data_IF_608412374773
#
_entry.id   IF_608412374773
#
_cell.length_a   1.000
_cell.length_b   1.000
_cell.length_c   1.000
_cell.angle_alpha   90.00
_cell.angle_beta   90.00
_cell.angle_gamma   90.00
#
_symmetry.space_group_name_H-M   'P 1'
#
loop_
_entity.id
_entity.type
_entity.pdbx_description
1 polymer ?
#
# COMPACT_ATOMS: atom_id res chain seq x y z
N UNK A 1 5.47 -8.67 -12.32
CA UNK A 1 5.49 -7.38 -11.56
C UNK A 1 6.45 -7.85 -10.54
N UNK A 2 6.09 -9.13 -9.89
CA UNK A 2 6.82 -9.56 -8.92
C UNK A 2 8.51 -9.62 -8.94
N UNK A 3 8.85 -9.71 -9.64
CA UNK A 3 9.96 -9.30 -10.01
C UNK A 3 10.71 -7.90 -10.20
N UNK A 4 9.93 -6.73 -10.13
CA UNK A 4 10.08 -5.61 -9.86
C UNK A 4 10.05 -4.82 -8.63
N UNK A 5 9.06 -5.81 -8.07
CA UNK A 5 8.73 -5.15 -6.89
C UNK A 5 9.67 -5.47 -6.09
N UNK A 6 9.83 -6.67 -6.13
CA UNK A 6 11.16 -7.42 -5.12
C UNK A 6 12.66 -6.33 -5.28
N UNK A 7 12.76 -6.46 -6.69
CA UNK A 7 13.75 -5.68 -7.04
C UNK A 7 13.85 -3.85 -6.55
N UNK A 8 12.57 -3.20 -6.38
CA UNK A 8 12.50 -2.29 -6.17
C UNK A 8 12.75 -1.84 -4.65
N UNK A 9 12.20 -3.28 -3.99
CA UNK A 9 12.72 -3.03 -2.09
C UNK A 9 14.25 -3.81 -1.81
N UNK A 10 14.90 -4.66 -2.81
CA UNK A 10 16.22 -4.61 -2.59
C UNK A 10 16.64 -3.38 -2.66
N UNK A 11 16.63 -2.69 -3.59
CA UNK A 11 17.31 -1.24 -3.87
C UNK A 11 16.43 -0.29 -2.65
N UNK A 12 15.71 -0.07 -2.08
CA UNK A 12 15.32 0.88 -1.28
C UNK A 12 16.31 0.55 -0.17
N UNK A 13 16.08 -0.84 0.09
CA UNK A 13 17.24 -1.45 1.61
C UNK A 13 18.56 -0.78 1.51
N UNK A 14 19.36 -0.50 0.35
CA UNK A 14 20.28 -0.53 0.43
C UNK A 14 20.69 1.47 0.55
N UNK A 15 19.45 2.13 0.49
CA UNK A 15 19.60 3.08 1.01
C UNK A 15 19.38 3.74 2.29
N UNK A 16 19.19 4.86 2.89
CA UNK A 16 18.97 5.16 4.45
C UNK A 16 17.89 4.99 5.30
N UNK A 17 18.15 3.95 5.99
CA UNK A 17 17.09 3.44 6.43
C UNK A 17 16.01 4.12 7.59
N UNK A 18 17.04 5.49 7.97
CA UNK A 18 16.32 5.90 8.84
C UNK A 18 15.64 6.93 8.90
N UNK A 19 15.29 7.03 7.30
CA UNK A 19 14.13 7.75 6.57
C UNK A 19 12.98 7.07 6.04
N UNK A 20 11.54 7.57 6.05
CA UNK A 20 10.77 7.72 6.11
C UNK A 20 10.25 8.03 4.33
N UNK A 21 9.97 6.92 3.26
CA UNK A 21 10.05 6.65 2.14
C UNK A 21 8.05 6.59 1.72
N UNK A 22 7.99 7.75 1.30
CA UNK A 22 6.71 7.86 0.60
C UNK A 22 6.55 6.96 -1.02
N UNK A 23 5.67 6.12 -1.30
CA UNK A 23 5.73 5.24 -2.39
C UNK A 23 4.14 5.25 -2.65
N UNK A 24 3.83 6.23 -3.84
CA UNK A 24 2.73 6.64 -4.51
C UNK A 24 2.63 5.74 -5.70
N UNK A 25 1.57 4.81 -5.87
CA UNK A 25 1.46 3.89 -6.69
C UNK A 25 -0.32 3.66 -6.66
N UNK A 26 -0.40 2.67 -7.80
CA UNK A 26 -1.39 2.14 -7.99
C UNK A 26 -1.37 0.85 -7.27
N UNK A 27 -2.86 0.24 -6.58
CA UNK A 27 -3.18 -0.66 -6.22
C UNK A 27 -2.33 -2.22 -6.62
N UNK A 28 -2.19 -2.37 -7.43
CA UNK A 28 -1.49 -3.43 -8.07
C UNK A 28 -0.51 -3.78 -7.93
N UNK A 29 0.37 -2.98 -8.15
CA UNK A 29 1.86 -2.76 -7.99
C UNK A 29 1.97 -2.54 -6.19
N UNK A 30 0.99 -2.04 -5.13
CA UNK A 30 1.01 -1.78 -3.67
C UNK A 30 0.97 -3.07 -3.61
N UNK A 31 -0.11 -3.86 -3.82
CA UNK A 31 -0.28 -5.07 -3.72
C UNK A 31 0.64 -6.18 -3.56
N UNK A 32 1.59 -6.29 -4.99
CA UNK A 32 2.17 -7.01 -5.22
C UNK A 32 4.32 -6.52 -4.19
N UNK A 33 3.83 -5.40 -3.74
CA UNK A 33 4.81 -4.84 -3.03
C UNK A 33 4.72 -5.88 -1.48
N UNK A 34 3.24 -5.63 -1.03
CA UNK A 34 3.18 -6.64 0.15
C UNK A 34 3.43 -7.75 0.24
N UNK A 35 2.70 -8.81 -0.82
CA UNK A 35 3.21 -9.61 -1.14
C UNK A 35 4.97 -9.98 -0.72
N UNK A 36 5.26 -9.29 -1.26
CA UNK A 36 7.02 -9.58 -1.39
C UNK A 36 7.89 -9.05 -0.65
N UNK A 37 7.37 -8.03 0.34
CA UNK A 37 7.88 -7.73 1.36
C UNK A 37 7.69 -7.89 2.72
N UNK A 38 6.50 -8.36 3.27
CA UNK A 38 5.77 -8.22 4.66
C UNK A 38 6.08 -10.13 4.80
N UNK A 39 6.24 -10.31 6.01
CA UNK A 39 6.27 -11.69 6.29
C UNK A 39 5.20 -12.40 5.95
N UNK A 40 5.53 -13.67 5.88
CA UNK A 40 3.90 -14.27 5.74
C UNK A 40 3.31 -13.32 3.86
N UNK A 41 3.47 -12.36 3.70
CA UNK A 41 2.40 -12.03 2.66
C UNK A 41 2.12 -12.44 1.61
N UNK A 42 3.09 -13.89 1.26
CA UNK A 42 2.86 -14.59 -0.13
C UNK A 42 1.76 -15.09 0.26
N UNK A 43 1.23 -15.90 1.65
CA UNK A 43 0.27 -16.73 1.76
C UNK A 43 -1.05 -15.52 2.04
N UNK A 44 -1.14 -14.43 2.40
CA UNK A 44 -2.11 -13.81 2.06
C UNK A 44 -3.20 -13.23 1.42
N UNK A 45 -4.57 -13.53 1.68
CA UNK A 45 -5.62 -13.41 0.02
C UNK A 45 -5.43 -12.06 0.24
N UNK A 46 -5.38 -11.92 -1.91
CA UNK A 46 -5.13 -10.54 -2.24
C UNK A 46 -6.52 -9.46 -1.71
N UNK A 47 -7.55 -9.99 -1.38
CA UNK A 47 -8.76 -8.88 -0.54
C UNK A 47 -8.36 -8.61 1.11
N UNK A 48 -7.85 -9.38 1.44
CA UNK A 48 -7.18 -8.85 2.83
C UNK A 48 -6.13 -7.79 2.66
N UNK A 49 -5.46 -7.66 1.47
CA UNK A 49 -4.31 -6.24 1.22
C UNK A 49 -5.03 -5.24 0.32
N UNK A 50 -6.30 -5.33 0.47
CA UNK A 50 -7.17 -4.49 -0.44
C UNK A 50 -7.27 -2.84 -0.12
N UNK A 51 -6.71 -2.09 -1.14
CA UNK A 51 -6.28 -0.42 -1.25
C UNK A 51 -7.52 0.33 -1.88
N UNK A 52 -8.00 1.19 -1.28
CA UNK A 52 -8.87 2.04 -1.40
C UNK A 52 -7.94 3.63 -2.08
N UNK A 53 -8.91 4.28 -3.41
CA UNK A 53 -8.39 5.49 -3.39
C UNK A 53 -7.55 6.03 -2.21
N UNK A 54 -6.85 7.08 -2.17
CA UNK A 54 -6.40 7.82 -1.24
C UNK A 54 -6.23 6.94 -0.01
N UNK A 55 -6.01 6.18 0.25
CA UNK A 55 -5.77 5.23 0.94
C UNK A 55 -4.52 5.30 1.39
N UNK A 56 -3.98 4.99 2.96
CA UNK A 56 -2.75 4.87 3.05
C UNK A 56 -2.16 3.54 3.69
N UNK A 57 -0.99 3.44 3.45
CA UNK A 57 -0.10 2.07 4.16
C UNK A 57 1.10 1.98 4.12
N UNK A 58 0.98 1.66 5.90
CA UNK A 58 2.84 1.93 6.44
C UNK A 58 3.31 0.76 7.06
N UNK A 59 4.73 0.86 6.62
CA UNK A 59 5.63 -0.35 6.93
C UNK A 59 6.52 0.35 7.35
N UNK A 60 6.77 -1.24 8.91
CA UNK A 60 8.45 -0.81 9.53
C UNK A 60 8.99 -1.98 8.83
N UNK A 61 10.08 -0.96 8.66
CA UNK A 61 11.35 -2.57 7.59
C UNK A 61 12.25 -2.79 8.37
N UNK A 62 12.53 -3.51 8.69
CA UNK A 62 13.34 -4.31 9.92
C UNK A 62 14.70 -4.62 9.41
N UNK A 63 15.59 -4.48 9.97
CA UNK A 63 16.86 -4.83 9.42
C UNK A 63 17.60 -5.95 9.19
N UNK A 64 16.55 -6.93 9.63
CA UNK A 64 16.51 -8.58 8.78
C UNK A 64 16.13 -8.59 7.30
N UNK A 65 15.70 -7.56 6.89
CA UNK A 65 15.05 -7.14 5.53
C UNK A 65 13.46 -7.63 5.30
N UNK A 66 12.54 -7.69 6.05
CA UNK A 66 11.35 -8.12 6.15
C UNK A 66 10.80 -6.44 6.55
N UNK A 67 9.70 -6.55 6.55
CA UNK A 67 8.54 -5.50 6.50
C UNK A 67 7.75 -6.02 7.23
N UNK A 68 6.83 -5.25 8.31
CA UNK A 68 6.05 -5.61 8.97
C UNK A 68 4.66 -4.22 8.61
N UNK A 69 3.88 -4.67 8.87
CA UNK A 69 2.19 -3.67 8.27
C UNK A 69 2.35 -2.92 9.23
N UNK A 70 2.23 -1.40 9.62
CA UNK A 70 1.27 -0.89 10.90
C UNK A 70 0.48 -0.58 10.51
N UNK A 71 0.06 0.07 9.56
CA UNK A 71 -1.03 0.26 9.33
C UNK A 71 -1.42 -0.01 7.88
N UNK A 72 -2.84 -0.94 7.48
CA UNK A 72 -3.07 -1.09 6.61
C UNK A 72 -4.26 -0.27 5.55
N UNK A 73 -4.32 0.48 4.51
CA UNK A 73 -5.92 1.16 3.85
C UNK A 73 -6.17 1.84 4.74
N UNK A 74 -4.72 2.52 5.77
CA UNK A 74 -6.04 3.95 6.71
C UNK A 74 -6.33 5.06 5.61
N UNK A 75 -7.58 5.05 5.67
CA UNK A 75 -9.01 6.12 5.37
C UNK A 75 -9.33 7.39 6.40
N UNK A 76 -9.06 7.53 7.32
CA UNK A 76 -9.51 8.08 8.78
C UNK A 76 -9.36 9.25 7.87
N UNK A 77 -7.99 9.92 7.44
CA UNK A 77 -8.46 11.30 6.98
C UNK A 77 -9.02 11.54 6.01
N UNK A 78 -10.09 10.76 5.48
CA UNK A 78 -11.00 11.07 4.29
C UNK A 78 -12.05 11.01 5.20
N UNK A 79 -12.24 11.13 6.36
CA UNK A 79 -13.40 11.35 7.30
C UNK A 79 -14.27 10.26 7.51
N UNK A 80 -13.69 8.97 7.76
CA UNK A 80 -14.37 7.62 8.09
C UNK A 80 -15.46 7.21 7.00
N UNK A 81 -14.90 7.92 5.86
CA UNK A 81 -15.87 7.58 4.77
C UNK A 81 -15.58 6.19 4.09
N UNK A 82 -15.99 4.52 4.14
CA UNK A 82 -15.71 3.86 3.54
C UNK A 82 -15.63 3.64 2.29
N UNK A 83 -16.51 4.76 1.24
CA UNK A 83 -16.35 5.41 0.16
C UNK A 83 -16.27 7.16 0.28
N UNK A 84 -15.56 8.11 -0.48
CA UNK A 84 -16.16 9.19 -0.97
C UNK A 84 -15.13 9.98 -1.33
N UNK A 85 -15.46 10.95 -2.87
CA UNK A 85 -16.40 11.74 -2.88
C UNK A 85 -17.57 12.22 -4.21
N UNK A 86 -18.66 12.72 -3.78
CA UNK A 86 -19.36 13.21 -4.70
C UNK A 86 -19.29 14.08 -5.72
N UNK A 87 -18.22 13.91 -6.53
CA UNK A 87 -16.89 14.47 -7.48
C UNK A 87 -17.58 13.20 -8.28
N UNK A 88 -17.39 11.75 -8.08
CA UNK A 88 -17.77 10.35 -8.94
C UNK A 88 -19.35 10.31 -8.64
N UNK A 89 -20.05 10.88 -7.39
CA UNK A 89 -21.39 11.20 -7.44
C UNK A 89 -22.12 12.17 -8.42
N UNK A 90 -21.66 13.28 -8.93
CA UNK A 90 -21.84 14.42 -9.36
C UNK A 90 -22.46 13.82 -11.23
N UNK A 91 -21.60 12.64 -11.62
CA UNK A 91 -21.73 11.70 -12.68
C UNK A 91 -23.04 10.56 -12.30
N UNK A 92 -23.91 10.80 -11.11
CA UNK A 92 -25.03 10.18 -10.67
C UNK A 92 -26.18 11.12 -10.66
N UNK A 93 -25.91 12.24 -10.92
CA UNK A 93 -27.20 13.07 -11.22
C UNK A 93 -27.41 14.12 -11.67
N UNK A 94 -26.44 14.18 -12.91
CA UNK A 94 -26.89 15.29 -13.99
C UNK A 94 -26.72 14.07 -15.70
N UNK A 95 -27.70 13.66 -15.83
CA UNK A 95 -28.36 13.89 -17.35
C UNK A 95 -30.16 14.50 -16.45
#
# INVERSE_FOLDING_TARGET
>A
MKHRAAAWFEHLRTQDMSKTVLVVSHGFFLYTLLEVTVEGGADVEREEYSMSNGGITMLDIHPEGRARIVHLNDIAHLGGMKTLPSAIRSMLKAD
#
